data_IF_392072360661
#
_entry.id   IF_392072360661
#
_cell.length_a   1.000
_cell.length_b   1.000
_cell.length_c   1.000
_cell.angle_alpha   90.00
_cell.angle_beta   90.00
_cell.angle_gamma   90.00
#
_symmetry.space_group_name_H-M   'P 1'
#
loop_
_entity.id
_entity.type
_entity.pdbx_description
1 polymer ?
#
# COMPACT_ATOMS: atom_id res chain seq x y z
N UNK A 1 -25.13 -19.82 -12.88
CA UNK A 1 -24.53 -19.24 -11.33
C UNK A 1 -25.01 -18.06 -11.80
N UNK A 2 -25.70 -17.84 -10.93
CA UNK A 2 -26.86 -16.69 -10.85
C UNK A 2 -25.41 -15.60 -9.50
N UNK A 3 -24.33 -14.92 -9.93
CA UNK A 3 -22.85 -14.61 -9.12
C UNK A 3 -23.39 -13.33 -8.79
N UNK A 4 -24.26 -12.41 -9.59
CA UNK A 4 -24.57 -10.77 -9.80
C UNK A 4 -26.22 -10.98 -9.49
N UNK A 5 -26.87 -10.39 -9.00
CA UNK A 5 -27.82 -9.82 -8.62
C UNK A 5 -28.64 -8.64 -9.43
N UNK A 6 -29.87 -8.34 -9.64
CA UNK A 6 -29.61 -7.11 -10.15
C UNK A 6 -31.71 -6.61 -9.78
N UNK A 7 -31.56 -5.33 -9.54
CA UNK A 7 -32.34 -4.60 -9.46
C UNK A 7 -32.96 -3.62 -10.17
N UNK A 8 -34.02 -3.33 -10.90
CA UNK A 8 -34.46 -2.44 -11.82
C UNK A 8 -35.52 -1.19 -11.56
N UNK A 9 -34.91 0.33 -11.41
CA UNK A 9 -36.11 0.96 -11.03
C UNK A 9 -36.04 2.02 -12.45
N UNK A 10 -36.47 3.11 -12.01
CA UNK A 10 -36.90 4.37 -13.30
C UNK A 10 -35.82 4.83 -14.38
N UNK A 11 -34.51 4.85 -13.46
CA UNK A 11 -33.32 5.03 -13.73
C UNK A 11 -32.33 4.31 -14.30
N UNK A 12 -32.35 3.31 -14.35
CA UNK A 12 -31.96 1.53 -15.17
C UNK A 12 -31.69 0.50 -14.08
N UNK A 13 -30.80 -0.46 -14.13
CA UNK A 13 -30.45 -1.32 -13.28
C UNK A 13 -29.12 -1.29 -12.85
N UNK A 14 -29.43 -1.96 -11.55
CA UNK A 14 -28.62 -1.65 -10.40
C UNK A 14 -27.76 -3.32 -10.28
N UNK A 15 -26.72 -3.57 -10.47
CA UNK A 15 -25.98 -4.92 -10.23
C UNK A 15 -25.85 -4.36 -9.15
N UNK A 16 -25.83 -5.86 -8.23
CA UNK A 16 -25.27 -5.95 -6.52
C UNK A 16 -24.92 -7.45 -6.33
N UNK A 17 -23.98 -7.38 -5.43
CA UNK A 17 -23.91 -9.02 -4.55
C UNK A 17 -24.41 -9.19 -3.27
N UNK A 18 -25.17 -10.36 -3.81
CA UNK A 18 -25.80 -10.07 -2.32
C UNK A 18 -25.00 -10.64 -0.93
N UNK A 19 -25.14 -10.88 0.39
CA UNK A 19 -24.25 -10.93 1.12
C UNK A 19 -23.03 -11.86 0.82
N UNK A 20 -23.86 -13.23 0.99
CA UNK A 20 -23.16 -14.58 0.68
C UNK A 20 -21.98 -14.46 -0.59
N UNK A 21 -22.39 -13.92 -1.88
CA UNK A 21 -21.33 -13.80 -3.10
C UNK A 21 -20.53 -12.50 -2.64
N UNK A 22 -20.62 -11.31 -2.24
CA UNK A 22 -19.67 -10.56 -1.63
C UNK A 22 -18.64 -11.05 -0.51
N UNK A 23 -18.87 -12.02 0.11
CA UNK A 23 -18.10 -12.43 0.86
C UNK A 23 -17.02 -13.45 0.04
N UNK A 24 -17.75 -14.42 -1.06
CA UNK A 24 -16.52 -15.21 -1.93
C UNK A 24 -16.17 -14.57 -2.64
N UNK A 25 -16.89 -13.16 -3.33
CA UNK A 25 -15.64 -12.26 -4.02
C UNK A 25 -14.36 -11.71 -3.39
N UNK A 26 -14.62 -11.49 -2.14
CA UNK A 26 -13.07 -11.36 -1.68
C UNK A 26 -12.18 -12.37 -1.59
N UNK A 27 -12.47 -13.45 -1.57
CA UNK A 27 -11.75 -14.87 -1.86
C UNK A 27 -11.46 -14.73 -2.92
N UNK A 28 -12.53 -14.65 -3.95
CA UNK A 28 -11.78 -14.49 -5.29
C UNK A 28 -10.98 -13.75 -5.72
N UNK A 29 -11.02 -12.32 -5.17
CA UNK A 29 -9.92 -10.94 -5.43
C UNK A 29 -8.66 -11.71 -4.94
N UNK A 30 -8.72 -12.38 -3.81
CA UNK A 30 -7.40 -12.84 -3.33
C UNK A 30 -7.05 -13.57 -4.34
N UNK A 31 -7.21 -14.47 -4.72
CA UNK A 31 -6.57 -15.76 -5.71
C UNK A 31 -5.99 -14.51 -7.30
N UNK A 32 -6.83 -13.88 -7.52
CA UNK A 32 -6.02 -13.20 -8.51
C UNK A 32 -5.73 -11.90 -8.31
N UNK A 33 -5.40 -11.13 -7.40
CA UNK A 33 -4.56 -10.17 -6.84
C UNK A 33 -3.68 -9.48 -7.46
N UNK A 34 -2.40 -11.28 -7.55
CA UNK A 34 -1.47 -11.18 -8.11
C UNK A 34 -1.31 -10.91 -9.80
N UNK A 35 -2.44 -10.88 -10.13
CA UNK A 35 -2.26 -10.78 -11.65
C UNK A 35 -1.81 -8.77 -11.64
N UNK A 36 -3.03 -8.68 -11.16
CA UNK A 36 -3.17 -7.04 -11.19
C UNK A 36 -2.21 -5.90 -10.23
N UNK A 37 -1.60 -6.88 -9.41
CA UNK A 37 -0.29 -5.68 -8.37
C UNK A 37 0.39 -5.15 -9.48
N UNK A 38 1.37 -5.43 -10.12
CA UNK A 38 2.04 -4.58 -11.11
C UNK A 38 1.24 -3.53 -11.61
N UNK A 39 0.00 -3.54 -12.79
CA UNK A 39 -0.35 -2.41 -13.22
C UNK A 39 -1.55 -1.63 -12.32
N UNK A 40 -1.45 -1.87 -11.24
CA UNK A 40 -2.31 -1.16 -10.01
C UNK A 40 -1.05 -0.73 -9.37
N UNK A 41 -0.18 -0.76 -9.10
CA UNK A 41 1.44 -0.28 -8.30
C UNK A 41 1.61 1.18 -9.86
N UNK A 42 1.41 0.81 -11.22
CA UNK A 42 1.53 1.92 -11.98
C UNK A 42 0.07 2.97 -12.09
N UNK A 43 -0.77 2.54 -11.78
CA UNK A 43 -2.02 3.11 -12.04
C UNK A 43 -1.48 4.41 -10.51
N UNK A 44 -1.43 3.64 -9.29
CA UNK A 44 -1.31 4.27 -7.90
C UNK A 44 -0.44 5.66 -8.62
N UNK A 45 0.94 5.66 -9.05
CA UNK A 45 1.78 6.84 -9.16
C UNK A 45 0.64 7.68 -9.98
N UNK A 46 -0.29 7.46 -10.96
CA UNK A 46 -0.83 8.36 -11.44
C UNK A 46 -2.11 8.91 -10.77
N UNK A 47 -2.38 8.99 -9.47
CA UNK A 47 -3.34 9.24 -8.80
C UNK A 47 -3.04 10.66 -8.05
N UNK A 48 -1.34 10.34 -7.30
CA UNK A 48 -1.02 11.80 -7.12
C UNK A 48 -0.32 12.74 -8.02
N UNK A 49 0.22 11.75 -9.07
CA UNK A 49 1.15 12.42 -10.18
C UNK A 49 0.48 12.44 -11.56
N UNK A 50 0.46 13.99 -12.06
CA UNK A 50 -0.09 13.99 -13.46
C UNK A 50 0.48 13.61 -14.49
N UNK A 51 1.74 13.87 -14.50
CA UNK A 51 3.01 13.32 -14.96
C UNK A 51 3.84 12.75 -14.79
N UNK A 52 4.49 11.65 -15.29
CA UNK A 52 6.26 11.27 -14.89
C UNK A 52 6.60 10.63 -16.04
N UNK A 53 8.29 10.96 -16.00
CA UNK A 53 8.91 9.97 -16.89
C UNK A 53 9.33 8.42 -16.61
N UNK A 54 9.44 7.75 -17.38
CA UNK A 54 10.07 6.55 -17.50
C UNK A 54 10.92 5.54 -16.24
N UNK A 55 11.79 7.07 -16.18
CA UNK A 55 12.81 6.90 -15.49
C UNK A 55 12.40 6.58 -13.96
N UNK A 56 11.29 7.74 -13.45
CA UNK A 56 10.69 8.09 -12.11
C UNK A 56 9.75 7.07 -12.29
N UNK A 57 9.61 6.37 -12.92
CA UNK A 57 8.24 5.19 -12.85
C UNK A 57 9.26 4.12 -12.52
N UNK A 58 10.07 3.45 -12.96
CA UNK A 58 10.81 2.17 -12.47
C UNK A 58 11.80 2.33 -11.18
N UNK A 59 12.46 3.68 -10.75
CA UNK A 59 12.91 4.17 -9.84
C UNK A 59 12.02 3.70 -8.56
N UNK A 60 10.24 4.15 -8.79
CA UNK A 60 9.16 3.84 -7.36
C UNK A 60 9.12 2.37 -7.52
N UNK A 61 8.92 1.79 -8.59
CA UNK A 61 8.60 0.23 -8.97
C UNK A 61 9.53 -0.47 -8.61
N UNK A 62 11.18 -0.31 -8.54
CA UNK A 62 12.12 -1.12 -8.23
C UNK A 62 11.84 -1.02 -6.78
N UNK A 63 11.65 -0.03 -6.33
CA UNK A 63 11.42 0.00 -4.89
C UNK A 63 10.32 -0.48 -3.60
N UNK A 64 9.46 -0.35 -4.88
CA UNK A 64 8.41 -1.54 -4.40
C UNK A 64 8.16 -2.97 -4.54
N UNK A 65 8.17 -3.04 -5.77
CA UNK A 65 7.70 -4.21 -6.27
C UNK A 65 8.42 -5.29 -5.24
N UNK A 66 9.64 -5.86 -5.01
CA UNK A 66 10.28 -6.52 -4.26
C UNK A 66 9.18 -6.81 -2.96
N UNK A 67 8.81 -5.75 -2.02
CA UNK A 67 7.71 -5.86 -1.36
C UNK A 67 6.12 -6.71 -1.78
N UNK A 68 5.95 -5.83 -2.60
CA UNK A 68 4.51 -6.61 -3.45
C UNK A 68 4.56 -8.13 -4.07
N UNK A 69 6.00 -8.43 -4.33
CA UNK A 69 6.22 -9.87 -4.87
C UNK A 69 6.30 -10.83 -3.94
N UNK A 70 6.94 -10.21 -2.87
CA UNK A 70 6.79 -11.44 -1.98
C UNK A 70 5.80 -11.50 -1.22
N UNK A 71 4.99 -10.77 -0.95
CA UNK A 71 3.47 -11.14 -0.13
C UNK A 71 2.70 -11.52 -1.47
N UNK A 72 2.82 -11.32 -2.49
CA UNK A 72 1.64 -11.56 -3.43
C UNK A 72 2.31 -12.96 -4.81
N UNK A 73 3.63 -13.42 -4.04
CA UNK A 73 3.58 -14.31 -4.91
C UNK A 73 4.27 -14.20 -6.11
N UNK A 74 4.32 -12.78 -6.99
CA UNK A 74 4.67 -12.41 -7.76
C UNK A 74 5.42 -12.86 -9.17
N UNK A 75 5.14 -13.56 -10.40
CA UNK A 75 5.88 -14.35 -10.98
C UNK A 75 7.03 -13.80 -11.30
N UNK A 76 6.92 -12.37 -12.64
CA UNK A 76 8.39 -11.92 -12.42
C UNK A 76 9.59 -11.34 -11.89
N UNK A 77 10.59 -12.13 -11.89
CA UNK A 77 11.70 -11.71 -11.15
C UNK A 77 12.74 -10.03 -11.67
N UNK A 78 13.39 -9.72 -10.83
CA UNK A 78 13.84 -8.37 -10.91
C UNK A 78 14.41 -7.94 -11.88
N UNK A 79 15.19 -8.96 -12.45
CA UNK A 79 16.20 -9.02 -13.65
C UNK A 79 15.17 -8.44 -15.35
N UNK A 80 13.56 -8.96 -14.83
CA UNK A 80 12.86 -9.20 -16.04
C UNK A 80 11.56 -7.57 -16.18
N UNK A 81 11.62 -7.41 -14.35
CA UNK A 81 10.45 -6.33 -14.36
C UNK A 81 10.34 -4.44 -15.08
N UNK A 82 11.60 -4.10 -15.70
CA UNK A 82 11.77 -3.27 -16.71
C UNK A 82 10.65 -3.03 -17.51
N UNK A 83 10.77 -4.20 -18.51
CA UNK A 83 10.80 -4.97 -19.84
C UNK A 83 8.93 -4.72 -19.55
N UNK A 84 8.83 -6.06 -17.95
CA UNK A 84 7.04 -6.01 -18.15
C UNK A 84 6.48 -4.62 -17.51
N UNK A 85 7.26 -3.96 -17.21
CA UNK A 85 6.74 -2.20 -16.17
C UNK A 85 6.53 -1.70 -17.98
N UNK A 86 7.00 -1.80 -18.99
CA UNK A 86 7.32 -1.33 -20.60
C UNK A 86 6.12 -1.67 -21.04
N UNK A 87 5.69 -2.90 -20.99
CA UNK A 87 4.58 -3.68 -21.41
C UNK A 87 3.46 -3.20 -20.81
N UNK A 88 2.90 -3.01 -19.59
CA UNK A 88 2.11 -2.33 -19.13
C UNK A 88 2.36 -0.82 -19.16
N UNK A 89 2.84 0.20 -19.34
CA UNK A 89 2.87 0.81 -19.72
C UNK A 89 2.50 1.17 -21.30
N UNK A 90 2.75 0.58 -22.50
CA UNK A 90 2.51 0.44 -23.98
C UNK A 90 0.85 0.44 -23.56
N UNK A 91 0.07 -0.89 -22.67
CA UNK A 91 -1.18 -1.48 -22.69
C UNK A 91 -2.00 -0.31 -22.07
N UNK A 92 -1.28 0.61 -21.27
CA UNK A 92 -1.86 2.07 -20.97
C UNK A 92 -2.40 2.68 -21.75
N UNK A 93 -1.16 3.04 -22.51
CA UNK A 93 -1.56 3.97 -23.74
C UNK A 93 -2.36 3.71 -24.46
N UNK A 94 -2.51 2.42 -24.86
CA UNK A 94 -3.26 1.70 -25.97
C UNK A 94 -4.75 1.76 -25.88
N UNK A 95 -4.96 1.65 -24.48
CA UNK A 95 -6.22 1.64 -23.83
C UNK A 95 -6.47 3.25 -23.44
N UNK A 96 -5.51 4.11 -23.38
CA UNK A 96 -6.06 5.69 -23.19
C UNK A 96 -6.08 5.72 -22.19
N UNK A 97 -5.99 4.93 -20.75
CA UNK A 97 -5.85 5.13 -19.47
C UNK A 97 -4.41 5.84 -19.35
N UNK A 98 -3.54 5.86 -20.55
CA UNK A 98 -2.40 6.77 -20.18
C UNK A 98 -2.58 7.80 -21.51
N UNK A 99 -1.28 9.08 -21.35
CA UNK A 99 -0.84 9.60 -22.58
C UNK A 99 0.43 9.35 -23.02
N UNK A 100 1.38 8.90 -23.75
CA UNK A 100 2.81 9.62 -23.69
C UNK A 100 2.99 10.67 -24.71
N UNK A 101 3.50 12.17 -24.38
CA UNK A 101 3.60 12.96 -24.69
C UNK A 101 5.73 13.53 -24.03
N UNK A 102 5.99 13.88 -25.17
CA UNK A 102 7.58 14.48 -24.47
C UNK A 102 8.28 13.90 -24.02
N UNK A 103 8.20 12.11 -24.08
CA UNK A 103 8.96 11.40 -22.92
C UNK A 103 8.60 11.44 -21.67
N UNK A 104 7.14 11.55 -22.04
CA UNK A 104 6.42 11.36 -20.07
C UNK A 104 5.61 11.30 -20.06
N UNK A 105 4.80 9.79 -19.44
CA UNK A 105 3.27 9.75 -19.28
C UNK A 105 2.50 10.71 -18.77
N UNK A 106 1.43 10.61 -18.78
CA UNK A 106 0.74 11.55 -18.32
C UNK A 106 -0.78 11.26 -18.36
N UNK A 107 -1.25 11.32 -16.84
CA UNK A 107 -2.80 11.02 -16.58
C UNK A 107 -3.71 11.74 -17.46
N UNK A 108 -5.17 11.24 -18.05
CA UNK A 108 -6.13 11.45 -18.10
C UNK A 108 -6.84 12.19 -17.22
N UNK A 109 -7.93 13.41 -17.85
CA UNK A 109 -8.38 14.37 -16.66
C UNK A 109 -9.59 13.78 -15.60
N UNK A 110 -9.21 14.82 -14.29
CA UNK A 110 -10.37 13.72 -13.12
C UNK A 110 -11.24 13.57 -13.38
N UNK A 111 -12.19 13.86 -14.63
CA UNK A 111 -13.54 14.34 -14.99
C UNK A 111 -13.44 13.07 -16.08
N UNK A 112 -12.59 12.59 -16.80
CA UNK A 112 -12.73 11.61 -17.54
C UNK A 112 -13.19 10.04 -17.22
N UNK A 113 -13.49 9.25 -17.86
CA UNK A 113 -13.80 7.71 -17.22
C UNK A 113 -12.64 6.82 -17.17
N UNK A 114 -11.57 7.34 -18.12
CA UNK A 114 -10.19 6.57 -18.02
C UNK A 114 -9.65 6.48 -16.74
N UNK A 115 -9.66 8.48 -16.62
CA UNK A 115 -9.33 8.55 -15.08
C UNK A 115 -10.03 7.67 -13.91
N UNK A 116 -11.19 7.48 -13.72
CA UNK A 116 -12.19 6.60 -13.68
C UNK A 116 -11.44 4.83 -13.31
N UNK A 117 -11.34 4.66 -14.34
CA UNK A 117 -10.45 3.39 -14.65
C UNK A 117 -9.37 3.18 -14.25
N UNK A 118 -8.41 4.16 -13.83
CA UNK A 118 -7.27 4.18 -13.86
C UNK A 118 -7.36 4.19 -12.35
N UNK A 119 -8.32 5.24 -11.64
CA UNK A 119 -8.93 4.98 -9.95
C UNK A 119 -8.71 3.70 -9.62
N UNK A 120 -10.08 3.05 -10.11
CA UNK A 120 -10.42 1.44 -9.62
C UNK A 120 -8.96 0.73 -9.65
N UNK A 121 -8.12 0.34 -10.91
CA UNK A 121 -7.38 -0.32 -11.00
C UNK A 121 -6.47 0.14 -9.65
N UNK A 122 -6.03 1.03 -9.34
CA UNK A 122 -4.85 1.58 -8.39
C UNK A 122 -5.39 1.02 -6.72
N UNK A 123 -6.70 0.80 -6.66
CA UNK A 123 -7.18 0.48 -5.46
C UNK A 123 -7.14 -1.08 -5.45
N UNK A 124 -6.93 -1.66 -5.61
CA UNK A 124 -6.41 -3.24 -5.79
C UNK A 124 -5.00 -3.39 -5.07
N UNK A 125 -4.31 -2.88 -5.20
CA UNK A 125 -3.33 -2.95 -4.12
C UNK A 125 -2.98 -1.91 -3.07
N UNK A 126 -4.28 -0.64 -2.80
CA UNK A 126 -4.00 0.11 -1.58
C UNK A 126 -3.64 -0.13 -0.52
N UNK A 127 -4.51 -1.18 -0.49
CA UNK A 127 -4.69 -1.71 1.49
C UNK A 127 -2.91 -2.19 2.17
N UNK A 128 -2.50 -3.13 0.61
CA UNK A 128 -0.92 -3.17 1.02
C UNK A 128 0.09 -2.48 0.69
N UNK A 129 -0.11 -1.25 0.46
CA UNK A 129 0.52 -0.29 0.33
C UNK A 129 0.48 0.95 1.18
N UNK A 130 -0.76 1.03 2.10
CA UNK A 130 -0.90 1.59 3.17
C UNK A 130 -0.34 0.48 4.72
N UNK A 131 -0.63 -0.21 4.40
CA UNK A 131 0.12 -1.49 5.39
C UNK A 131 1.48 -1.45 5.55
N UNK A 132 2.30 -1.23 4.13
CA UNK A 132 4.16 -1.09 4.02
C UNK A 132 4.22 0.71 4.54
N UNK A 133 3.63 1.71 3.99
CA UNK A 133 3.81 2.55 4.73
C UNK A 133 3.48 2.41 6.36
N UNK A 134 2.49 1.99 6.75
CA UNK A 134 2.32 1.94 8.41
C UNK A 134 3.55 1.62 9.07
N UNK A 135 3.90 0.50 8.98
CA UNK A 135 4.87 -0.09 9.14
C UNK A 135 6.16 0.48 9.66
N UNK A 136 6.25 1.35 8.34
CA UNK A 136 7.72 2.41 7.87
C UNK A 136 7.56 3.31 9.27
N UNK A 137 6.43 4.13 9.11
CA UNK A 137 6.06 5.18 9.80
C UNK A 137 6.20 5.04 11.34
N UNK A 138 5.42 3.86 11.65
CA UNK A 138 5.58 3.68 13.34
C UNK A 138 7.29 3.25 13.88
N UNK A 139 7.99 2.62 13.05
CA UNK A 139 9.33 2.31 12.98
C UNK A 139 10.13 3.82 13.00
N UNK A 140 9.88 4.20 12.22
CA UNK A 140 10.59 5.70 12.33
C UNK A 140 10.22 6.39 13.48
N UNK A 141 8.88 6.48 13.66
CA UNK A 141 8.78 7.30 14.82
C UNK A 141 9.05 6.60 15.87
N UNK A 142 9.46 5.55 16.55
CA UNK A 142 9.62 5.08 16.96
C UNK A 142 11.41 5.10 17.32
N UNK A 143 12.32 5.38 16.82
CA UNK A 143 13.45 6.18 16.45
C UNK A 143 14.43 4.47 16.35
N UNK A 144 15.90 4.70 16.59
CA UNK A 144 16.57 3.76 15.72
C UNK A 144 16.95 2.62 17.23
N UNK A 145 17.19 1.51 16.75
CA UNK A 145 17.52 0.65 17.85
C UNK A 145 16.41 0.61 19.11
N UNK A 146 14.83 0.86 19.11
CA UNK A 146 13.94 0.69 20.60
C UNK A 146 13.12 -0.45 19.78
N UNK A 147 12.31 -0.67 18.80
CA UNK A 147 12.14 -1.75 18.75
C UNK A 147 12.17 -2.89 18.02
N UNK A 148 11.64 -4.46 18.46
CA UNK A 148 11.89 -5.48 18.12
C UNK A 148 11.20 -5.75 16.70
N UNK A 149 11.64 -6.82 15.95
CA UNK A 149 10.06 -7.54 15.10
C UNK A 149 8.50 -7.42 15.33
N UNK A 150 8.60 -8.28 16.64
CA UNK A 150 7.59 -8.15 17.33
C UNK A 150 6.79 -7.46 17.94
N UNK A 151 7.55 -6.54 18.29
CA UNK A 151 6.96 -5.09 18.64
C UNK A 151 6.31 -4.18 17.96
N UNK A 152 7.04 -3.98 17.02
CA UNK A 152 6.82 -3.25 15.59
C UNK A 152 5.37 -3.95 14.77
N UNK A 153 5.52 -5.10 14.79
CA UNK A 153 4.07 -6.12 14.21
C UNK A 153 3.03 -5.93 14.89
N UNK A 154 3.25 -6.28 16.85
CA UNK A 154 2.13 -5.58 17.40
C UNK A 154 1.61 -4.20 17.63
N UNK A 155 2.37 -3.18 17.34
CA UNK A 155 2.09 -1.56 16.83
C UNK A 155 1.34 -1.31 15.93
N UNK A 156 1.47 -2.17 14.81
CA UNK A 156 1.29 -2.25 13.04
C UNK A 156 -0.20 -2.73 13.49
N UNK A 157 -0.65 -3.89 14.18
CA UNK A 157 -1.97 -4.66 14.59
C UNK A 157 -2.84 -3.63 15.37
N UNK A 158 -2.59 -2.84 16.45
CA UNK A 158 -3.40 -1.61 17.37
C UNK A 158 -3.49 -0.44 16.09
N UNK A 159 -2.39 -0.10 15.51
CA UNK A 159 -2.44 1.10 14.34
C UNK A 159 -3.77 0.63 13.33
N UNK A 160 -3.61 -0.58 13.11
CA UNK A 160 -4.61 -1.19 11.75
C UNK A 160 -6.59 -0.57 12.50
N UNK A 161 -6.26 -1.55 13.63
CA UNK A 161 -7.38 -1.22 14.84
C UNK A 161 -8.24 0.47 14.74
N UNK A 162 -6.99 1.19 14.88
CA UNK A 162 -7.51 2.41 15.26
C UNK A 162 -7.81 3.18 13.90
N UNK A 163 -7.44 2.87 12.99
CA UNK A 163 -7.51 3.59 11.16
C UNK A 163 -8.98 2.67 10.76
N UNK A 164 -9.21 1.84 11.31
CA UNK A 164 -10.36 0.88 11.01
C UNK A 164 -12.00 1.43 11.36
N UNK A 165 -11.72 2.10 13.23
CA UNK A 165 -12.62 2.92 13.46
C UNK A 165 -12.90 4.16 12.98
N UNK A 166 -11.58 5.22 12.85
CA UNK A 166 -11.44 6.36 11.94
C UNK A 166 -12.32 6.61 11.13
N UNK A 167 -11.63 5.86 9.91
CA UNK A 167 -12.18 5.46 8.47
C UNK A 167 -13.24 4.15 7.89
N UNK A 168 -13.98 3.66 8.63
CA UNK A 168 -14.42 2.85 8.33
C UNK A 168 -14.02 1.60 7.90
N UNK A 169 -13.13 1.42 7.73
CA UNK A 169 -11.94 0.26 6.76
C UNK A 169 -12.42 -0.95 7.15
N UNK A 170 -13.52 -1.49 6.93
CA UNK A 170 -13.86 -2.93 7.10
C UNK A 170 -12.98 -4.17 6.38
N UNK A 171 -11.72 -4.22 6.33
CA UNK A 171 -11.20 -5.34 5.20
C UNK A 171 -10.09 -6.03 6.17
N UNK A 172 -10.83 -7.58 6.79
CA UNK A 172 -10.52 -8.31 7.31
C UNK A 172 -8.55 -8.80 7.17
N UNK A 173 -8.18 -8.57 5.73
CA UNK A 173 -6.63 -8.16 5.53
C UNK A 173 -5.95 -6.95 6.50
N UNK A 174 -6.70 -5.87 6.51
CA UNK A 174 -5.86 -5.01 7.05
C UNK A 174 -5.07 -5.03 8.20
N UNK A 175 -6.02 -5.81 9.16
CA UNK A 175 -4.98 -6.24 10.44
C UNK A 175 -4.84 -7.59 10.95
N UNK A 176 -4.80 -8.42 9.55
CA UNK A 176 -3.60 -9.58 9.28
C UNK A 176 -2.13 -9.34 10.28
N UNK A 177 -1.78 -9.70 11.53
CA UNK A 177 -0.52 -9.71 11.84
C UNK A 177 0.48 -10.44 10.91
N UNK A 178 -0.19 -11.53 10.63
CA UNK A 178 0.88 -12.50 9.40
C UNK A 178 1.48 -11.60 8.29
N UNK A 179 0.66 -11.20 7.78
CA UNK A 179 0.89 -9.72 6.82
C UNK A 179 1.97 -8.84 7.31
N UNK A 180 1.72 -7.74 8.25
CA UNK A 180 2.73 -7.54 8.87
C UNK A 180 4.43 -7.99 9.03
N UNK A 181 4.20 -9.35 10.07
CA UNK A 181 5.27 -10.26 9.88
C UNK A 181 6.18 -10.35 8.61
N UNK A 182 5.47 -10.83 7.29
CA UNK A 182 6.35 -11.02 6.26
C UNK A 182 6.76 -9.61 5.73
N UNK A 183 5.75 -8.85 5.87
CA UNK A 183 6.86 -7.65 5.56
C UNK A 183 8.07 -6.93 6.27
N UNK A 184 7.92 -7.26 7.24
CA UNK A 184 8.97 -6.94 8.03
C UNK A 184 10.60 -7.71 7.94
N UNK A 185 9.76 -9.26 8.15
CA UNK A 185 10.73 -10.20 7.44
C UNK A 185 11.80 -9.67 5.83
N UNK A 186 10.88 -9.19 5.16
CA UNK A 186 11.16 -9.47 3.85
C UNK A 186 12.17 -7.30 3.67
N UNK A 187 11.87 -6.68 4.64
CA UNK A 187 12.47 -5.98 4.75
C UNK A 187 14.08 -6.31 5.58
N UNK A 188 13.86 -7.18 6.24
CA UNK A 188 15.01 -7.34 6.95
C UNK A 188 15.91 -8.51 5.93
N UNK A 189 15.14 -9.76 5.07
CA UNK A 189 16.25 -10.04 3.94
C UNK A 189 16.67 -9.32 2.67
N UNK A 190 15.72 -8.45 2.59
CA UNK A 190 16.65 -7.32 1.64
C UNK A 190 17.71 -5.56 2.43
N UNK A 191 17.79 -6.39 3.41
CA UNK A 191 18.78 -5.47 3.83
C UNK A 191 18.46 -4.11 4.28
N UNK A 192 16.91 -3.51 4.24
CA UNK A 192 16.21 -2.43 4.37
C UNK A 192 16.60 -1.99 5.89
N UNK A 193 15.89 -3.01 6.74
CA UNK A 193 16.60 -3.20 8.08
C UNK A 193 16.99 -4.35 8.92
N UNK A 194 17.71 -3.63 9.80
CA UNK A 194 19.16 -4.92 10.53
C UNK A 194 18.46 -4.97 11.61
N UNK A 195 19.41 -6.20 12.42
CA UNK A 195 19.12 -6.07 14.04
C UNK A 195 20.22 -5.92 14.42
N UNK A 196 20.19 -5.45 15.46
CA UNK A 196 21.39 -5.05 16.31
C UNK A 196 21.62 -6.16 17.58
N UNK A 197 22.64 -6.28 18.75
CA UNK A 197 23.43 -7.24 18.93
C UNK A 197 22.29 -7.68 20.38
N UNK A 198 20.96 -6.80 20.50
CA UNK A 198 19.84 -6.90 21.34
C UNK A 198 18.66 -7.00 20.83
N UNK A 199 18.75 -7.25 19.00
CA UNK A 199 17.61 -8.14 18.47
C UNK A 199 16.57 -6.55 17.86
N UNK A 200 17.25 -5.92 18.21
CA UNK A 200 16.42 -4.34 18.01
C UNK A 200 16.48 -3.72 16.46
N UNK A 201 15.50 -3.05 15.67
CA UNK A 201 15.32 -2.73 14.51
C UNK A 201 16.24 -1.34 14.44
N UNK A 202 16.93 -1.68 13.44
CA UNK A 202 17.67 -0.59 12.54
C UNK A 202 17.74 0.00 11.33
N UNK A 203 17.65 0.74 10.64
CA UNK A 203 17.45 1.27 9.48
C UNK A 203 18.34 2.34 8.98
N UNK A 204 18.53 2.72 7.36
CA UNK A 204 19.44 3.92 6.99
C UNK A 204 18.79 5.08 7.04
N UNK A 205 19.65 5.93 7.42
CA UNK A 205 19.22 7.15 7.56
C UNK A 205 17.89 8.02 6.50
N UNK A 206 17.98 7.65 5.19
CA UNK A 206 17.47 7.85 4.15
C UNK A 206 16.42 7.32 4.22
N UNK A 207 16.31 6.03 4.79
CA UNK A 207 14.57 5.67 4.91
C UNK A 207 13.76 6.34 5.17
N UNK A 208 13.78 7.29 5.83
CA UNK A 208 12.42 8.60 6.05
C UNK A 208 11.77 8.98 4.53
N UNK A 209 12.87 9.92 4.46
CA UNK A 209 12.88 10.54 2.81
C UNK A 209 12.32 9.64 1.77
N UNK A 210 13.07 7.89 1.65
CA UNK A 210 13.04 6.80 0.40
C UNK A 210 11.03 6.88 0.90
N UNK A 211 10.93 6.33 2.15
CA UNK A 211 9.48 5.95 2.28
C UNK A 211 8.43 7.03 2.23
N UNK A 212 8.81 8.27 2.70
CA UNK A 212 7.54 9.42 2.21
C UNK A 212 7.80 9.60 0.97
N UNK A 213 8.63 9.75 0.25
CA UNK A 213 8.70 10.16 -1.28
C UNK A 213 8.27 9.23 -2.35
N UNK A 214 8.01 7.91 -2.11
CA UNK A 214 7.62 7.00 -2.63
C UNK A 214 5.92 7.21 -1.99
N UNK A 215 5.31 7.34 -0.63
CA UNK A 215 4.31 7.12 -0.08
C UNK A 215 3.21 8.36 -0.58
N UNK A 216 3.92 9.36 -0.89
CA UNK A 216 3.92 10.71 -1.46
C UNK A 216 2.83 10.56 -2.91
N UNK A 217 3.49 9.70 -3.84
CA UNK A 217 3.29 8.71 -5.07
C UNK A 217 1.99 7.80 -5.32
N UNK A 218 1.90 6.79 -3.86
CA UNK A 218 0.91 6.01 -4.10
C UNK A 218 0.00 5.93 -2.80
N UNK A 219 0.07 6.71 -2.14
CA UNK A 219 -1.42 6.99 -1.14
C UNK A 219 -1.73 8.80 -1.02
N UNK A 220 -3.11 8.46 -0.85
CA UNK A 220 -3.65 9.88 -0.63
C UNK A 220 -3.00 10.66 0.76
N UNK A 221 -3.47 11.95 0.57
CA UNK A 221 -2.50 12.81 1.13
C UNK A 221 -3.39 12.62 3.02
N UNK A 222 -4.60 12.51 2.86
CA UNK A 222 -5.72 11.79 4.69
C UNK A 222 -5.59 11.00 5.03
N UNK A 223 -4.78 9.50 4.20
CA UNK A 223 -4.92 8.00 4.48
C UNK A 223 -2.93 8.86 5.61
N UNK A 224 -1.96 9.25 4.58
CA UNK A 224 -0.82 9.41 4.85
C UNK A 224 -0.92 10.32 6.37
N UNK A 225 -1.65 11.80 6.72
CA UNK A 225 -1.86 12.46 7.58
C UNK A 225 -2.25 11.66 8.87
N UNK A 226 -3.42 10.67 8.80
CA UNK A 226 -4.03 9.78 9.82
C UNK A 226 -2.78 8.70 10.19
N UNK A 227 -2.05 8.30 9.15
CA UNK A 227 -1.05 7.16 9.45
C UNK A 227 0.33 7.80 10.28
N UNK A 228 0.31 9.13 10.23
CA UNK A 228 1.24 9.87 11.35
C UNK A 228 1.04 10.24 12.67
N UNK A 229 -0.66 10.93 12.58
CA UNK A 229 -1.09 11.63 13.42
C UNK A 229 -1.18 10.02 14.38
N UNK A 230 -2.34 9.05 14.18
CA UNK A 230 -1.70 7.89 14.96
C UNK A 230 -0.59 7.57 15.18
N UNK A 231 0.28 7.36 14.73
CA UNK A 231 2.03 7.09 15.01
C UNK A 231 2.06 7.83 16.06
N UNK A 232 2.51 9.19 16.22
CA UNK A 232 2.80 10.28 17.13
C UNK A 232 2.10 9.96 18.30
N UNK A 233 0.92 9.96 18.33
CA UNK A 233 0.16 9.70 19.74
C UNK A 233 0.35 8.37 20.58
N UNK A 234 0.85 7.29 19.87
CA UNK A 234 1.52 6.16 20.47
C UNK A 234 2.84 6.15 21.19
N UNK A 235 3.68 7.45 21.02
CA UNK A 235 4.67 7.35 22.05
C UNK A 235 4.65 8.71 22.68
N UNK A 236 3.83 9.34 23.12
CA UNK A 236 3.17 9.89 24.06
C UNK A 236 2.59 9.14 25.35
N UNK A 237 1.98 8.31 24.72
CA UNK A 237 1.11 7.37 25.75
C UNK A 237 1.75 6.45 26.25
N UNK A 238 2.74 5.75 25.79
CA UNK A 238 3.99 5.06 26.34
C UNK A 238 5.18 5.84 26.60
N UNK A 239 5.27 7.31 26.92
CA UNK A 239 6.52 8.09 27.52
C UNK A 239 5.61 8.67 28.94
N UNK A 240 4.21 9.02 29.10
CA UNK A 240 3.61 9.18 30.23
C UNK A 240 3.13 7.67 31.01
N UNK A 241 3.43 6.61 30.43
CA UNK A 241 3.13 5.40 31.46
C UNK A 241 4.44 5.13 31.70
N UNK A 242 5.65 5.60 31.27
CA UNK A 242 6.80 5.34 31.91
C UNK A 242 7.41 6.18 32.98
N UNK A 243 6.60 7.91 33.38
CA UNK A 243 7.20 8.64 34.05
C UNK A 243 6.41 9.04 35.37
N UNK A 244 4.92 7.52 35.07
CA UNK A 244 4.29 7.58 36.12
C UNK A 244 4.44 6.94 37.09
N UNK A 245 5.54 5.70 37.39
CA UNK A 245 5.89 5.12 37.74
C UNK A 245 6.98 5.34 38.87
N UNK A 246 7.68 6.14 38.77
CA UNK A 246 8.64 7.30 39.61
C UNK A 246 8.27 8.72 41.02
N UNK A 247 6.91 8.48 41.32
CA UNK A 247 6.57 8.99 42.58
C UNK A 247 6.34 8.32 43.77
N UNK A 248 6.70 7.85 44.36
CA UNK A 248 6.26 6.95 45.68
C UNK A 248 6.17 8.25 47.04
#
# INVERSE_FOLDING_TARGET
MDLLAAQKDALGKILYLNEQNAVLMTYYRNNVLHIFALPSLLASFFQSSSRMSREQILRYTRALYPFLQSELFIRWPLSELDEVVDQWLAAFVEQGLLRFKKDVYVRPEPSSREFVLLTLLSRAIAQTLQRFYMAIALLLNSGQNTLSAEQLEDLCTVMAQRLSILHGLNAPEFFDKSLFRHFIQTLLDLGVLRKDSAGKLSYHPMLGELAEGAAKRVLPAEIRLSIRQVALHSNEEEQDAGNGEGVA
#
